data_IF_258291089018
#
_entry.id   IF_258291089018
#
_cell.length_a   1.000
_cell.length_b   1.000
_cell.length_c   1.000
_cell.angle_alpha   90.00
_cell.angle_beta   90.00
_cell.angle_gamma   90.00
#
_symmetry.space_group_name_H-M   'P 1'
#
loop_
_entity.id
_entity.type
_entity.pdbx_description
1 polymer ?
#
# COMPACT_ATOMS: atom_id res chain seq x y z
N UNK A 1 33.02 -13.18 7.54
CA UNK A 1 31.49 -12.39 8.29
C UNK A 1 31.27 -11.38 7.89
N UNK A 2 31.20 -10.88 6.61
CA UNK A 2 30.84 -9.40 6.83
C UNK A 2 29.10 -8.97 6.31
N UNK A 3 29.05 -8.47 7.27
CA UNK A 3 27.27 -7.83 7.72
C UNK A 3 27.52 -6.98 6.80
N UNK A 4 26.79 -6.91 5.27
CA UNK A 4 26.27 -5.95 4.80
C UNK A 4 25.41 -4.92 5.29
N UNK A 5 25.59 -3.93 5.40
CA UNK A 5 24.83 -2.75 5.98
C UNK A 5 23.28 -2.56 5.11
N UNK A 6 22.34 -2.39 5.66
CA UNK A 6 21.26 -2.13 4.33
C UNK A 6 21.67 -0.81 3.48
N UNK A 7 21.62 -1.02 2.39
CA UNK A 7 21.77 -0.06 1.46
C UNK A 7 20.92 0.86 1.68
N UNK A 8 21.12 2.29 2.25
CA UNK A 8 20.14 2.80 2.55
C UNK A 8 19.75 3.71 1.13
N UNK A 9 18.00 3.77 0.74
CA UNK A 9 17.83 3.88 -0.06
C UNK A 9 17.43 5.36 -0.63
N UNK A 10 18.05 5.51 -1.77
CA UNK A 10 18.05 7.21 -1.66
C UNK A 10 16.66 7.25 -2.00
N UNK A 11 16.53 8.98 -1.45
CA UNK A 11 15.27 9.70 -1.38
C UNK A 11 14.66 10.10 -3.13
N UNK A 12 13.83 9.01 -3.30
CA UNK A 12 13.30 9.28 -4.42
C UNK A 12 12.39 10.36 -5.05
N UNK A 13 12.54 11.12 -5.99
CA UNK A 13 12.31 12.43 -6.26
C UNK A 13 11.04 12.43 -7.08
N UNK A 14 9.60 13.38 -6.21
CA UNK A 14 8.16 12.89 -6.45
C UNK A 14 8.19 12.86 -7.74
N UNK A 15 8.67 13.13 -8.77
CA UNK A 15 7.77 13.11 -10.24
C UNK A 15 8.83 11.54 -10.51
N UNK A 16 10.02 11.44 -10.10
CA UNK A 16 10.18 9.67 -10.59
C UNK A 16 9.62 8.60 -10.26
N UNK A 17 8.83 9.47 -8.80
CA UNK A 17 8.37 7.95 -7.95
C UNK A 17 6.87 8.16 -8.50
N UNK A 18 6.07 9.59 -9.10
CA UNK A 18 4.82 9.33 -10.31
C UNK A 18 5.33 8.61 -11.62
N UNK A 19 6.45 8.31 -11.72
CA UNK A 19 6.33 7.50 -12.92
C UNK A 19 6.40 5.85 -12.94
N UNK A 20 7.59 6.38 -11.42
CA UNK A 20 7.70 4.20 -11.25
C UNK A 20 6.05 3.56 -10.91
N UNK A 21 5.25 4.52 -10.25
CA UNK A 21 3.94 3.95 -10.42
C UNK A 21 3.41 3.18 -11.18
N UNK A 22 3.41 3.50 -12.44
CA UNK A 22 3.48 2.81 -14.28
C UNK A 22 4.23 1.60 -13.62
N UNK A 23 4.62 1.08 -13.52
CA UNK A 23 5.40 -0.23 -13.03
C UNK A 23 4.33 -1.22 -12.67
N UNK A 24 3.57 -0.73 -11.71
CA UNK A 24 2.52 -1.48 -10.82
C UNK A 24 1.57 -2.52 -11.89
N UNK A 25 1.23 -1.83 -12.83
CA UNK A 25 0.64 -2.76 -14.00
C UNK A 25 1.40 -3.84 -14.77
N UNK A 26 2.63 -4.04 -14.55
CA UNK A 26 3.64 -4.63 -15.26
C UNK A 26 3.72 -5.90 -14.37
N UNK A 27 3.93 -5.57 -12.86
CA UNK A 27 3.69 -6.25 -12.21
C UNK A 27 3.06 -7.05 -11.86
N UNK A 28 1.51 -6.25 -11.46
CA UNK A 28 0.10 -7.03 -11.56
C UNK A 28 -0.20 -8.00 -12.45
N UNK A 29 0.68 -8.28 -13.61
CA UNK A 29 0.13 -8.92 -15.26
C UNK A 29 0.94 -9.72 -15.04
N UNK A 30 2.67 -9.73 -14.85
CA UNK A 30 3.05 -10.81 -15.03
C UNK A 30 3.59 -11.49 -13.83
N UNK A 31 3.64 -10.45 -12.93
CA UNK A 31 4.29 -11.04 -11.45
C UNK A 31 5.72 -10.26 -11.32
N UNK A 32 6.62 -11.08 -9.66
CA UNK A 32 7.48 -10.30 -9.82
C UNK A 32 8.60 -10.96 -11.01
N UNK A 33 8.73 -12.70 -10.77
CA UNK A 33 9.56 -13.54 -11.06
C UNK A 33 9.57 -13.12 -13.09
N UNK A 34 8.70 -12.91 -13.80
CA UNK A 34 8.74 -12.70 -15.01
C UNK A 34 8.83 -11.29 -15.27
N UNK A 35 8.60 -10.56 -14.40
CA UNK A 35 8.67 -9.19 -14.81
C UNK A 35 10.33 -8.79 -15.00
N UNK A 36 10.51 -7.90 -16.08
CA UNK A 36 12.25 -7.63 -16.75
C UNK A 36 12.53 -6.26 -16.39
N UNK A 37 13.91 -5.72 -15.91
CA UNK A 37 13.55 -4.37 -15.59
C UNK A 37 13.62 -3.39 -17.46
N UNK A 38 13.97 -4.04 -18.06
CA UNK A 38 13.96 -2.77 -19.58
C UNK A 38 12.38 -2.77 -19.85
N UNK A 39 11.76 -3.74 -19.44
CA UNK A 39 10.03 -3.31 -19.52
C UNK A 39 9.59 -2.36 -18.38
N UNK A 40 10.13 -2.48 -17.64
CA UNK A 40 10.03 -1.58 -16.05
C UNK A 40 10.41 -0.21 -17.04
N UNK A 41 11.72 0.18 -17.19
CA UNK A 41 12.35 1.23 -17.98
C UNK A 41 11.20 1.97 -18.88
N UNK A 42 11.02 0.82 -20.23
CA UNK A 42 9.77 1.11 -21.35
C UNK A 42 8.74 1.82 -20.47
N UNK A 43 7.92 1.19 -19.60
CA UNK A 43 6.43 1.86 -19.16
C UNK A 43 6.77 3.04 -18.01
N UNK A 44 7.61 3.01 -17.40
CA UNK A 44 8.02 4.56 -16.66
C UNK A 44 8.66 5.32 -17.36
N UNK A 45 9.60 4.91 -18.50
CA UNK A 45 10.47 6.24 -19.58
C UNK A 45 11.42 6.65 -17.86
N UNK A 46 11.62 5.62 -17.36
CA UNK A 46 12.75 5.87 -16.42
C UNK A 46 14.05 5.15 -16.99
N UNK A 47 15.30 5.35 -17.90
CA UNK A 47 16.60 4.61 -18.17
C UNK A 47 16.83 3.51 -16.67
N UNK A 48 17.60 3.27 -17.61
CA UNK A 48 17.60 1.73 -16.63
C UNK A 48 18.81 2.21 -15.83
N UNK A 49 20.05 2.97 -16.23
CA UNK A 49 20.54 3.29 -15.43
C UNK A 49 20.26 4.07 -14.14
N UNK A 50 19.24 4.52 -14.78
CA UNK A 50 18.32 5.70 -13.56
C UNK A 50 17.72 4.90 -12.52
N UNK A 51 17.00 3.52 -13.39
CA UNK A 51 16.17 3.03 -12.30
C UNK A 51 17.49 1.82 -11.38
N UNK A 52 18.18 1.47 -11.48
CA UNK A 52 19.53 1.21 -10.80
C UNK A 52 20.25 2.05 -10.01
N UNK A 53 20.50 3.45 -10.25
CA UNK A 53 20.60 4.47 -9.47
C UNK A 53 20.03 4.53 -7.95
N UNK A 54 18.42 4.00 -8.41
CA UNK A 54 17.66 4.14 -6.77
C UNK A 54 17.31 3.13 -5.92
N UNK A 55 17.30 2.13 -7.29
CA UNK A 55 16.48 0.36 -7.04
C UNK A 55 17.67 -0.31 -6.52
N UNK A 56 18.52 -1.14 -6.08
CA UNK A 56 19.22 -2.23 -6.49
C UNK A 56 18.51 -3.34 -6.98
N UNK A 57 17.11 -3.68 -7.44
CA UNK A 57 16.69 -4.80 -8.46
C UNK A 57 15.65 -4.27 -8.46
N UNK A 58 14.67 -5.39 -9.35
CA UNK A 58 12.76 -4.88 -9.21
C UNK A 58 12.34 -5.35 -7.95
N UNK A 59 12.86 -6.13 -7.23
CA UNK A 59 11.72 -6.31 -6.01
C UNK A 59 11.62 -5.32 -5.09
N UNK A 60 12.91 -4.54 -4.97
CA UNK A 60 13.28 -3.01 -4.49
C UNK A 60 12.20 -1.86 -5.01
N UNK A 61 11.77 -1.90 -6.34
CA UNK A 61 10.83 -1.59 -7.11
C UNK A 61 9.39 -1.58 -6.93
N UNK A 62 9.37 -3.14 -6.63
CA UNK A 62 8.05 -4.25 -6.03
C UNK A 62 7.84 -2.96 -4.88
N UNK A 63 8.59 -3.53 -3.81
CA UNK A 63 8.66 -3.22 -2.58
C UNK A 63 8.29 -1.31 -1.93
N UNK A 64 8.79 -0.33 -3.23
CA UNK A 64 8.32 0.95 -3.40
C UNK A 64 7.30 0.95 -3.91
N UNK A 65 6.77 0.64 -4.33
CA UNK A 65 5.15 0.56 -4.82
C UNK A 65 4.51 0.52 -3.88
N UNK A 66 4.44 -0.73 -3.05
CA UNK A 66 3.34 -1.59 -1.75
C UNK A 66 3.76 -0.18 -1.06
N UNK A 67 4.69 0.13 -0.49
CA UNK A 67 4.94 0.90 0.98
C UNK A 67 4.26 2.58 0.38
N UNK A 68 4.54 3.01 -0.94
CA UNK A 68 3.93 4.03 -1.13
C UNK A 68 2.55 3.75 -1.32
N UNK A 69 1.94 2.69 -1.36
CA UNK A 69 0.40 2.71 -1.99
C UNK A 69 -0.11 2.68 -0.55
N UNK A 70 0.41 1.54 0.50
CA UNK A 70 -0.05 1.75 1.50
C UNK A 70 -0.26 3.07 2.94
N UNK A 71 0.79 3.76 2.34
CA UNK A 71 1.18 4.90 2.78
C UNK A 71 0.41 6.15 2.46
N UNK A 72 -0.41 6.30 0.58
CA UNK A 72 -1.45 7.01 0.35
C UNK A 72 -2.82 6.29 0.56
N UNK A 73 -3.09 4.84 0.99
CA UNK A 73 -4.40 4.57 1.58
C UNK A 73 -4.54 5.54 3.15
N UNK A 74 -3.35 4.88 3.58
CA UNK A 74 -3.31 5.47 5.01
C UNK A 74 -3.60 6.74 5.24
N UNK A 75 -2.99 7.63 4.31
CA UNK A 75 -3.47 9.17 4.41
C UNK A 75 -4.90 9.70 4.01
N UNK A 76 -5.13 8.91 2.82
CA UNK A 76 -6.60 8.99 2.92
C UNK A 76 -7.98 8.57 3.62
N UNK A 77 -7.91 7.07 4.35
CA UNK A 77 -8.57 6.56 5.34
C UNK A 77 -8.38 7.59 6.49
N UNK A 78 -7.21 8.27 7.19
CA UNK A 78 -7.07 8.96 8.39
C UNK A 78 -7.75 10.42 7.86
N UNK A 79 -7.62 10.78 6.59
CA UNK A 79 -8.61 11.85 6.67
C UNK A 79 -10.03 11.65 6.23
N UNK A 80 -10.61 10.76 5.67
CA UNK A 80 -11.91 10.33 6.00
C UNK A 80 -12.31 10.17 7.19
N UNK A 81 -11.75 9.76 8.39
CA UNK A 81 -11.67 9.84 9.63
C UNK A 81 -11.83 10.71 10.88
N UNK A 82 -10.99 12.19 9.78
CA UNK A 82 -10.69 13.09 11.09
C UNK A 82 -12.17 14.22 11.37
N UNK A 83 -13.16 14.23 10.53
CA UNK A 83 -14.10 14.83 10.93
C UNK A 83 -15.30 14.06 12.05
N UNK A 84 -15.45 14.91 12.66
CA UNK A 84 -16.96 14.26 13.82
C UNK A 84 -17.49 13.60 13.26
N UNK A 85 -17.63 12.57 14.07
CA UNK A 85 -19.08 11.78 14.04
C UNK A 85 -19.31 10.25 14.81
N UNK A 86 -20.58 9.83 14.48
CA UNK A 86 -20.72 8.47 15.43
C UNK A 86 -19.82 7.03 14.92
N UNK A 87 -19.46 6.21 15.71
CA UNK A 87 -18.51 5.19 14.90
C UNK A 87 -19.48 4.60 13.55
N UNK A 88 -20.50 4.41 13.24
CA UNK A 88 -21.37 4.26 12.14
C UNK A 88 -21.28 5.05 11.12
N UNK A 89 -20.97 6.07 11.09
CA UNK A 89 -20.32 7.55 10.20
C UNK A 89 -18.81 7.31 9.78
N UNK A 90 -18.33 7.06 10.96
CA UNK A 90 -16.99 6.85 10.53
C UNK A 90 -16.88 5.70 9.98
N UNK A 91 -17.63 4.20 10.35
CA UNK A 91 -17.07 3.26 9.15
C UNK A 91 -17.81 3.21 7.70
N UNK A 92 -18.83 4.33 7.75
CA UNK A 92 -19.38 4.15 6.46
C UNK A 92 -18.13 5.30 5.68
N UNK A 93 -17.54 6.18 6.00
CA UNK A 93 -16.66 6.88 5.58
C UNK A 93 -15.55 6.38 4.85
N UNK A 94 -14.81 5.33 6.38
CA UNK A 94 -13.82 4.43 5.88
C UNK A 94 -14.14 3.63 4.83
N UNK A 95 -14.95 2.57 4.94
CA UNK A 95 -15.88 1.94 3.75
C UNK A 95 -15.58 2.64 2.09
N UNK A 96 -16.39 4.06 2.14
CA UNK A 96 -16.77 4.98 1.01
C UNK A 96 -15.08 5.01 0.62
N UNK A 97 -14.40 5.73 1.50
CA UNK A 97 -13.02 5.77 0.78
C UNK A 97 -12.04 4.73 0.16
N UNK A 98 -12.03 3.69 1.32
CA UNK A 98 -11.58 2.53 0.46
C UNK A 98 -12.01 1.96 -0.73
N UNK A 99 -13.44 2.14 -1.22
CA UNK A 99 -13.86 1.85 -2.42
C UNK A 99 -13.02 2.50 -3.44
N UNK A 100 -13.11 4.11 -3.04
CA UNK A 100 -12.79 4.65 -4.21
C UNK A 100 -11.29 4.66 -4.21
N UNK A 101 -10.23 4.19 -3.46
CA UNK A 101 -9.03 3.96 -3.16
C UNK A 101 -8.51 2.90 -4.49
N UNK A 102 -9.56 1.66 -3.69
CA UNK A 102 -9.93 0.84 -4.65
C UNK A 102 -9.82 1.21 -6.57
N UNK A 103 -10.94 1.73 -6.92
CA UNK A 103 -11.30 2.08 -7.93
C UNK A 103 -10.39 2.60 -8.59
N UNK A 104 -9.66 3.56 -7.85
CA UNK A 104 -8.09 4.67 -8.60
C UNK A 104 -6.90 4.13 -8.45
N UNK A 105 -7.05 3.02 -7.83
CA UNK A 105 -5.38 2.46 -7.55
C UNK A 105 -5.45 0.71 -7.84
N UNK A 106 -6.41 0.38 -8.78
CA UNK A 106 -6.97 -0.97 -8.93
C UNK A 106 -5.46 -1.95 -9.36
N UNK A 107 -4.37 -1.33 -10.34
CA UNK A 107 -3.52 -2.57 -10.33
C UNK A 107 -2.45 -2.44 -9.41
N UNK A 108 -1.66 -1.52 -7.86
CA UNK A 108 -1.42 -1.39 -7.24
C UNK A 108 -1.78 -2.49 -6.06
N UNK A 109 -2.98 -2.09 -6.02
CA UNK A 109 -4.28 -3.12 -5.27
C UNK A 109 -4.27 -4.54 -5.35
N UNK A 110 -4.17 -5.09 -6.37
CA UNK A 110 -4.51 -6.43 -6.86
C UNK A 110 -2.79 -6.70 -6.56
N UNK A 111 -1.86 -5.92 -7.11
CA UNK A 111 -0.54 -6.58 -6.97
C UNK A 111 0.02 -6.20 -5.54
N UNK A 112 -0.52 -5.43 -4.12
CA UNK A 112 -0.77 -5.87 -3.00
C UNK A 112 -1.08 -6.99 -2.29
N UNK A 113 -2.43 -7.70 -2.87
CA UNK A 113 -3.23 -9.18 -2.16
C UNK A 113 -2.69 -9.83 -2.98
N UNK A 114 -1.67 -9.91 -4.08
CA UNK A 114 -0.65 -11.04 -4.89
C UNK A 114 0.21 -11.02 -3.70
N UNK A 115 1.12 -10.51 -3.54
CA UNK A 115 2.44 -10.46 -2.75
C UNK A 115 2.11 -10.49 -1.38
N UNK A 116 0.64 -10.34 -1.02
CA UNK A 116 0.53 -10.84 0.54
C UNK A 116 0.31 -12.19 0.70
N UNK A 117 0.27 -13.42 -0.55
CA UNK A 117 0.47 -14.64 -0.47
C UNK A 117 2.03 -15.29 -0.25
N UNK A 118 3.64 -14.44 -0.29
CA UNK A 118 4.31 -14.73 -0.93
C UNK A 118 4.61 -14.05 0.23
N UNK A 119 5.75 -15.53 1.13
CA UNK A 119 6.22 -15.41 2.76
C UNK A 119 7.51 -14.52 3.37
N UNK A 120 8.25 -13.98 2.51
CA UNK A 120 9.46 -13.27 2.77
C UNK A 120 9.45 -11.95 3.44
N UNK A 121 8.46 -11.06 3.01
CA UNK A 121 7.96 -9.55 2.94
C UNK A 121 6.86 -9.22 3.96
N UNK A 122 6.58 -10.23 4.46
CA UNK A 122 4.86 -10.28 4.86
C UNK A 122 4.40 -9.30 6.03
N UNK A 123 6.02 -9.33 7.06
CA UNK A 123 5.52 -8.97 8.25
C UNK A 123 5.37 -6.84 8.20
N UNK A 124 6.23 -6.90 7.08
CA UNK A 124 6.16 -4.99 7.21
C UNK A 124 4.78 -4.46 6.01
N UNK A 125 4.31 -5.97 5.32
CA UNK A 125 3.11 -5.52 4.32
C UNK A 125 1.65 -6.03 5.47
N UNK A 126 1.84 -6.77 6.34
CA UNK A 126 1.09 -7.31 6.99
C UNK A 126 0.68 -6.03 8.33
N UNK A 127 1.93 -5.48 8.74
CA UNK A 127 1.92 -4.29 9.54
C UNK A 127 0.81 -3.31 9.25
N UNK A 128 1.57 -2.98 7.78
CA UNK A 128 1.13 -2.14 7.05
C UNK A 128 -0.79 -2.23 6.65
N UNK A 129 -0.92 -3.09 6.30
CA UNK A 129 -2.23 -3.44 5.99
C UNK A 129 -3.23 -3.43 7.44
N UNK A 130 -2.62 -4.03 8.25
CA UNK A 130 -3.54 -4.12 9.50
C UNK A 130 -3.21 -2.52 10.25
N UNK A 131 -2.34 -1.43 10.28
CA UNK A 131 -2.33 -0.08 10.14
C UNK A 131 -3.12 0.77 9.65
N UNK A 132 -3.18 0.70 8.13
CA UNK A 132 -3.96 1.36 7.25
C UNK A 132 -5.00 1.22 7.23
N UNK A 133 -5.88 0.04 7.24
CA UNK A 133 -7.13 -0.89 7.28
C UNK A 133 -7.55 -0.87 8.28
N UNK A 134 -7.34 -2.42 9.10
CA UNK A 134 -8.07 -3.17 10.06
C UNK A 134 -8.06 -1.95 11.80
N UNK A 135 -7.17 -1.55 11.43
CA UNK A 135 -6.88 -0.35 13.01
C UNK A 135 -8.06 0.61 12.69
N UNK A 136 -8.12 1.33 11.94
CA UNK A 136 -9.49 2.28 11.80
C UNK A 136 -10.43 1.70 11.69
N UNK A 137 -11.16 0.43 11.32
CA UNK A 137 -11.77 -0.03 11.12
C UNK A 137 -12.63 -0.87 12.31
N UNK A 138 -11.37 -1.23 12.92
CA UNK A 138 -11.36 -1.79 14.66
C UNK A 138 -11.89 -0.49 15.48
N UNK A 139 -11.30 1.05 15.69
CA UNK A 139 -11.75 1.65 16.33
C UNK A 139 -12.60 2.06 15.79
N UNK A 140 -13.76 2.57 14.64
CA UNK A 140 -15.01 2.87 14.47
C UNK A 140 -15.67 1.83 14.99
N UNK A 141 -15.81 0.74 14.68
CA UNK A 141 -16.63 -0.54 15.38
C UNK A 141 -16.45 -0.18 16.79
N UNK A 142 -15.36 -0.41 17.89
CA UNK A 142 -15.43 -0.22 19.42
C UNK A 142 -16.31 1.25 19.33
N UNK A 143 -16.48 2.37 18.93
CA UNK A 143 -16.74 3.44 19.03
C UNK A 143 -17.95 3.61 18.90
N UNK A 144 -18.29 2.84 17.52
CA UNK A 144 -20.08 2.38 17.02
C UNK A 144 -20.75 1.74 17.93
N UNK A 145 -20.15 0.90 19.11
CA UNK A 145 -21.10 -0.01 20.49
C UNK A 145 -20.61 1.26 21.28
N UNK A 146 -19.77 2.03 21.61
CA UNK A 146 -19.86 2.66 22.77
C UNK A 146 -21.03 4.01 23.02
N UNK A 147 -21.10 4.41 21.54
CA UNK A 147 -22.21 5.16 21.35
C UNK A 147 -23.63 4.58 21.06
N UNK A 148 -23.65 3.42 20.85
CA UNK A 148 -24.87 2.85 20.60
C UNK A 148 -25.28 2.89 18.98
N UNK A 149 -24.30 3.72 17.97
CA UNK A 149 -24.54 3.42 16.60
C UNK A 149 -24.60 2.42 15.41
N UNK A 150 -23.79 1.37 15.88
CA UNK A 150 -23.58 0.19 16.04
C UNK A 150 -23.73 -0.77 16.62
N UNK A 151 -24.57 -2.18 16.50
CA UNK A 151 -25.03 -3.34 17.62
C UNK A 151 -23.96 -3.92 16.67
N UNK A 152 -22.61 -4.73 17.90
CA UNK A 152 -21.59 -5.47 17.39
C UNK A 152 -21.47 -6.32 18.42
N UNK A 153 -22.28 -7.52 18.14
CA UNK A 153 -22.46 -8.66 19.38
C UNK A 153 -20.79 -9.67 19.64
N UNK A 154 -20.04 -9.14 19.21
CA UNK A 154 -18.48 -9.71 19.06
C UNK A 154 -17.50 -8.70 17.97
N UNK A 155 -16.43 -7.95 18.64
CA UNK A 155 -15.34 -7.06 17.76
C UNK A 155 -13.98 -8.46 18.58
N UNK A 156 -14.36 -9.60 17.68
CA UNK A 156 -13.09 -10.34 18.06
C UNK A 156 -11.59 -9.56 18.39
N UNK A 157 -11.00 -9.78 19.05
CA UNK A 157 -9.87 -9.28 19.31
C UNK A 157 -8.57 -9.60 18.72
#
# INVERSE_FOLDING_TARGET
MTTSAPTAVRPLPAELAERVDRAAEVFADHGLDATRIDELARVTGIPRATLYYYFPGKEHILAHLLARTLTQMTSALDAAVAEPGTGRERLERLATEHLRFIASHGPTYRLLFAELGRAASLVDIAAGVDRAILAPVRAALREGSRDGSLRVDDVGV
#
